data_IF_492225751666
#
_entry.id   IF_492225751666
#
_cell.length_a   1.000
_cell.length_b   1.000
_cell.length_c   1.000
_cell.angle_alpha   90.00
_cell.angle_beta   90.00
_cell.angle_gamma   90.00
#
_symmetry.space_group_name_H-M   'P 1'
#
loop_
_entity.id
_entity.type
_entity.pdbx_description
1 polymer ?
#
# COMPACT_ATOMS: atom_id res chain seq x y z
N UNK A 1 -42.19 -23.38 42.37
CA UNK A 1 -42.61 -23.55 40.71
C UNK A 1 -41.56 -22.43 40.07
N UNK A 2 -42.11 -21.12 40.04
CA UNK A 2 -42.16 -19.91 39.42
C UNK A 2 -40.37 -19.47 39.88
N UNK A 3 -39.95 -19.37 40.72
CA UNK A 3 -38.01 -19.37 40.38
C UNK A 3 -37.23 -20.37 39.54
N UNK A 4 -37.89 -21.40 39.51
CA UNK A 4 -36.45 -22.11 38.88
C UNK A 4 -36.47 -21.27 36.78
N UNK A 5 -37.95 -21.27 36.34
CA UNK A 5 -38.24 -20.73 35.30
C UNK A 5 -37.22 -19.36 35.08
N UNK A 6 -37.41 -18.41 36.23
CA UNK A 6 -36.56 -16.96 36.38
C UNK A 6 -35.11 -17.19 36.20
N UNK A 7 -34.99 -18.01 36.53
CA UNK A 7 -33.19 -18.39 36.91
C UNK A 7 -32.61 -19.45 35.60
N UNK A 8 -33.52 -20.02 35.25
CA UNK A 8 -33.19 -20.61 33.65
C UNK A 8 -33.18 -19.03 32.33
N UNK A 9 -34.27 -18.20 32.59
CA UNK A 9 -34.01 -17.19 31.52
C UNK A 9 -32.94 -15.82 31.82
N UNK A 10 -32.39 -15.66 32.88
CA UNK A 10 -30.98 -15.37 33.81
C UNK A 10 -29.81 -16.07 32.69
N UNK A 11 -29.66 -16.96 32.64
CA UNK A 11 -28.52 -17.79 32.11
C UNK A 11 -28.54 -17.99 30.64
N UNK A 12 -30.52 -18.09 30.05
CA UNK A 12 -29.77 -17.88 28.28
C UNK A 12 -30.20 -16.66 27.68
N UNK A 13 -30.00 -15.23 28.47
CA UNK A 13 -29.79 -13.72 28.44
C UNK A 13 -28.32 -13.68 28.86
N UNK A 14 -27.68 -14.38 29.70
CA UNK A 14 -26.21 -14.22 29.54
C UNK A 14 -25.27 -14.42 28.81
N UNK A 15 -25.68 -15.68 28.46
CA UNK A 15 -24.89 -16.17 26.63
C UNK A 15 -25.08 -15.23 25.42
N UNK A 16 -26.84 -15.13 25.21
CA UNK A 16 -26.73 -14.31 23.87
C UNK A 16 -26.53 -13.03 23.19
N UNK A 17 -25.68 -12.16 24.69
CA UNK A 17 -25.21 -10.66 24.80
C UNK A 17 -23.44 -10.67 24.32
N UNK A 18 -22.68 -12.16 24.55
CA UNK A 18 -21.24 -12.22 24.48
C UNK A 18 -20.97 -12.80 22.78
N UNK A 19 -22.14 -13.18 22.24
CA UNK A 19 -21.80 -13.42 20.80
C UNK A 19 -21.65 -12.64 19.83
N UNK A 20 -22.37 -11.46 19.49
CA UNK A 20 -22.75 -11.16 18.59
C UNK A 20 -21.16 -9.51 18.69
N UNK A 21 -21.12 -9.13 20.02
CA UNK A 21 -19.62 -8.66 20.15
C UNK A 21 -18.42 -9.16 19.57
N UNK A 22 -18.25 -10.53 20.15
CA UNK A 22 -17.29 -11.13 19.77
C UNK A 22 -17.01 -11.59 18.40
N UNK A 23 -17.94 -11.76 17.68
CA UNK A 23 -18.01 -12.23 16.03
C UNK A 23 -17.54 -11.29 15.69
N UNK A 24 -17.93 -9.77 15.98
CA UNK A 24 -17.66 -8.73 15.20
C UNK A 24 -15.90 -8.32 15.71
N UNK A 25 -15.56 -8.24 16.93
CA UNK A 25 -14.28 -8.39 17.05
C UNK A 25 -13.27 -9.19 16.10
N UNK A 26 -13.85 -10.55 16.28
CA UNK A 26 -12.90 -11.23 15.63
C UNK A 26 -12.77 -10.98 13.99
N UNK A 27 -13.93 -10.60 13.58
CA UNK A 27 -14.16 -10.67 11.53
C UNK A 27 -13.32 -9.27 11.49
N UNK A 28 -13.32 -8.07 12.28
CA UNK A 28 -12.85 -7.02 12.38
C UNK A 28 -11.16 -7.25 12.25
N UNK A 29 -10.36 -7.79 13.63
CA UNK A 29 -9.70 -8.23 13.82
C UNK A 29 -8.73 -9.24 12.96
N UNK A 30 -9.47 -10.05 12.38
CA UNK A 30 -8.95 -10.63 11.12
C UNK A 30 -8.71 -9.79 10.03
N UNK A 31 -9.87 -9.30 9.53
CA UNK A 31 -9.41 -8.70 8.01
C UNK A 31 -8.32 -7.49 8.24
N UNK A 32 -7.89 -6.86 9.45
CA UNK A 32 -7.02 -5.77 9.77
C UNK A 32 -5.40 -6.79 9.91
N UNK A 33 -5.44 -7.95 10.08
CA UNK A 33 -4.29 -8.63 10.12
C UNK A 33 -3.89 -9.49 8.69
N UNK A 34 -5.32 -9.97 7.82
CA UNK A 34 -4.96 -10.49 6.30
C UNK A 34 -4.50 -9.00 5.79
N UNK A 35 -5.09 -7.93 5.71
CA UNK A 35 -4.56 -6.30 5.37
C UNK A 35 -3.22 -6.26 5.79
N UNK A 36 -2.70 -6.44 6.46
CA UNK A 36 -1.36 -5.73 7.20
C UNK A 36 -0.41 -7.05 6.29
N UNK A 37 -0.64 -8.43 6.52
CA UNK A 37 -0.16 -9.52 6.13
C UNK A 37 0.30 -9.07 4.36
N UNK A 38 -1.03 -8.57 3.55
CA UNK A 38 -1.02 -8.61 2.22
C UNK A 38 -0.09 -7.12 2.02
N UNK A 39 -0.47 -6.38 2.67
CA UNK A 39 0.69 -5.05 2.01
C UNK A 39 2.42 -5.34 2.67
N UNK A 40 2.81 -6.34 3.89
CA UNK A 40 4.07 -6.58 4.13
C UNK A 40 4.41 -7.55 2.82
N UNK A 41 4.02 -8.38 2.25
CA UNK A 41 3.84 -9.61 1.19
C UNK A 41 4.57 -8.96 -0.14
N UNK A 42 3.56 -7.98 -0.45
CA UNK A 42 3.22 -6.99 -1.75
C UNK A 42 4.95 -6.20 -1.62
N UNK A 43 5.06 -5.62 -0.10
CA UNK A 43 6.04 -4.61 -0.55
C UNK A 43 7.39 -5.54 -0.21
N UNK A 44 7.81 -6.82 0.19
CA UNK A 44 8.91 -7.52 0.00
C UNK A 44 8.68 -8.21 -1.73
N UNK A 45 7.42 -8.44 -2.36
CA UNK A 45 8.20 -8.88 -3.31
C UNK A 45 8.23 -7.75 -4.26
N UNK A 46 7.98 -6.62 -4.25
CA UNK A 46 8.16 -5.37 -5.54
C UNK A 46 9.27 -5.09 -4.54
N UNK A 47 9.94 -4.75 -3.54
CA UNK A 47 11.24 -4.64 -3.05
C UNK A 47 12.89 -5.01 -4.28
N UNK A 48 12.86 -6.52 -4.55
CA UNK A 48 13.71 -6.65 -5.27
C UNK A 48 13.89 -5.80 -6.96
N UNK A 49 12.22 -6.50 -7.25
CA UNK A 49 11.61 -5.49 -8.67
C UNK A 49 12.66 -3.87 -8.57
N UNK A 50 12.17 -3.63 -7.69
CA UNK A 50 12.52 -1.96 -7.65
C UNK A 50 14.34 -1.76 -7.30
N UNK A 51 15.14 -2.40 -6.94
CA UNK A 51 16.24 -2.33 -6.67
C UNK A 51 16.30 -2.81 -8.21
N UNK A 52 16.25 -3.91 -8.80
CA UNK A 52 16.94 -4.20 -9.94
C UNK A 52 16.49 -3.34 -11.01
N UNK A 53 15.64 -2.38 -11.50
CA UNK A 53 15.18 -1.04 -12.16
C UNK A 53 16.12 -0.39 -11.48
N UNK A 54 16.56 0.07 -10.55
CA UNK A 54 17.37 0.88 -10.11
C UNK A 54 18.47 1.00 -10.32
N UNK A 55 19.27 -0.04 -10.28
CA UNK A 55 20.30 -0.53 -11.16
C UNK A 55 20.19 -0.24 -12.45
N UNK A 56 19.35 -0.78 -13.02
CA UNK A 56 19.46 -1.00 -14.74
C UNK A 56 19.31 0.23 -15.17
N UNK A 57 18.12 1.98 -14.38
CA UNK A 57 18.61 2.96 -14.92
C UNK A 57 19.75 3.47 -14.06
N UNK A 58 20.78 3.71 -13.19
CA UNK A 58 21.97 3.97 -12.72
C UNK A 58 22.98 3.48 -14.14
N UNK A 59 23.02 2.33 -14.76
CA UNK A 59 23.46 2.11 -15.82
C UNK A 59 23.13 2.54 -17.15
N UNK A 60 22.36 3.01 -17.40
CA UNK A 60 22.24 4.13 -18.26
C UNK A 60 23.03 5.52 -18.21
N UNK A 61 23.36 5.57 -19.44
CA UNK A 61 24.05 7.23 -20.18
C UNK A 61 22.90 7.91 -19.89
N UNK A 62 23.50 9.22 -19.55
CA UNK A 62 22.92 10.61 -19.36
C UNK A 62 21.94 10.55 -20.72
N UNK A 63 22.17 10.38 -21.55
CA UNK A 63 21.51 10.75 -22.80
C UNK A 63 20.63 9.42 -22.94
N UNK A 64 20.78 8.37 -22.88
CA UNK A 64 19.70 7.58 -22.42
C UNK A 64 18.85 7.63 -21.59
N UNK A 65 19.04 8.03 -20.49
CA UNK A 65 17.94 8.24 -19.50
C UNK A 65 17.24 9.87 -19.96
N UNK A 66 17.79 10.51 -20.58
CA UNK A 66 17.38 11.93 -21.39
C UNK A 66 16.35 11.51 -22.77
N UNK A 67 16.33 10.53 -23.44
CA UNK A 67 15.50 9.79 -24.46
C UNK A 67 14.44 8.99 -23.76
N UNK A 68 14.47 8.73 -22.79
CA UNK A 68 12.99 8.07 -21.94
C UNK A 68 12.54 9.13 -21.27
N UNK A 69 13.10 10.44 -21.14
CA UNK A 69 12.60 11.89 -20.59
C UNK A 69 12.92 11.91 -19.21
N UNK A 70 14.03 11.10 -18.09
CA UNK A 70 14.49 11.15 -17.41
C UNK A 70 15.91 11.67 -17.22
N UNK A 71 16.13 12.24 -15.91
CA UNK A 71 16.95 12.86 -15.24
C UNK A 71 17.64 12.00 -14.29
N UNK A 72 19.15 11.78 -14.16
CA UNK A 72 19.81 11.44 -13.15
C UNK A 72 19.41 11.55 -11.87
N UNK A 73 18.49 13.11 -11.76
CA UNK A 73 17.88 12.92 -10.59
C UNK A 73 16.40 12.30 -10.35
N UNK A 74 16.22 12.54 -11.38
CA UNK A 74 14.66 11.93 -11.12
C UNK A 74 14.09 10.11 -10.49
N UNK A 75 15.95 9.56 -11.53
CA UNK A 75 15.97 8.01 -10.98
C UNK A 75 15.01 7.65 -9.51
N UNK A 76 15.58 8.09 -8.09
CA UNK A 76 14.85 7.83 -6.79
C UNK A 76 13.31 8.26 -7.00
N UNK A 77 12.78 8.84 -7.74
CA UNK A 77 11.17 9.39 -7.61
C UNK A 77 10.27 8.49 -8.98
N UNK A 78 11.08 7.81 -9.79
CA UNK A 78 10.45 6.95 -11.33
C UNK A 78 9.30 5.87 -10.19
N UNK A 79 9.87 5.46 -8.96
CA UNK A 79 8.70 4.73 -8.18
C UNK A 79 7.74 5.40 -7.24
N UNK A 80 7.82 6.72 -7.22
CA UNK A 80 6.52 7.28 -6.50
C UNK A 80 5.72 7.32 -8.03
N UNK A 81 4.22 7.03 -6.95
CA UNK A 81 2.82 7.46 -8.19
C UNK A 81 2.76 8.64 -8.35
N UNK A 82 3.01 9.34 -7.42
CA UNK A 82 2.41 10.92 -7.78
C UNK A 82 3.74 11.64 -9.26
N UNK A 83 4.95 11.26 -8.38
CA UNK A 83 5.85 11.30 -9.70
C UNK A 83 5.17 11.17 -11.16
N UNK A 84 4.91 9.87 -11.16
CA UNK A 84 4.66 9.60 -12.29
C UNK A 84 3.73 9.88 -13.04
N UNK A 85 1.92 10.37 -12.05
CA UNK A 85 1.42 11.15 -12.64
C UNK A 85 1.69 12.41 -13.18
N UNK A 86 2.28 13.31 -12.22
CA UNK A 86 2.70 14.36 -12.88
C UNK A 86 3.46 14.72 -14.29
N UNK A 87 4.64 13.36 -14.01
CA UNK A 87 5.21 13.19 -15.91
C UNK A 87 4.29 13.11 -16.86
N UNK A 88 3.06 12.63 -16.59
CA UNK A 88 2.26 12.05 -17.35
C UNK A 88 1.49 13.52 -17.68
N UNK A 89 1.09 14.06 -16.45
CA UNK A 89 0.17 15.24 -17.32
C UNK A 89 1.32 16.73 -17.51
N UNK A 90 2.47 16.34 -17.73
CA UNK A 90 3.24 17.45 -18.37
C UNK A 90 2.86 16.90 -19.50
N UNK A 91 2.91 18.38 -20.41
CA UNK A 91 2.64 18.76 -22.22
C UNK A 91 4.36 18.26 -22.45
N UNK A 92 4.46 18.11 -23.39
CA UNK A 92 5.84 17.52 -23.89
C UNK A 92 6.75 18.09 -24.11
N UNK A 93 6.72 19.84 -24.23
CA UNK A 93 7.57 21.03 -24.13
C UNK A 93 8.33 20.69 -22.91
N UNK A 94 7.49 20.53 -21.76
CA UNK A 94 8.38 21.00 -19.96
C UNK A 94 8.91 19.39 -19.98
N UNK A 95 8.95 18.75 -20.53
CA UNK A 95 9.63 17.04 -20.59
C UNK A 95 11.39 17.12 -20.45
N UNK A 96 11.77 18.19 -21.61
CA UNK A 96 12.72 18.09 -22.14
C UNK A 96 13.63 19.34 -21.84
N UNK A 97 13.07 20.19 -20.96
CA UNK A 97 13.83 21.56 -21.09
C UNK A 97 13.74 21.81 -18.95
N UNK A 98 15.12 21.13 -18.64
CA UNK A 98 15.36 22.23 -17.58
C UNK A 98 17.08 22.66 -18.44
N UNK A 99 17.78 23.74 -18.26
CA UNK A 99 18.64 24.13 -18.33
C UNK A 99 19.90 23.70 -17.24
N UNK A 100 20.52 22.68 -17.32
CA UNK A 100 21.84 22.71 -16.21
C UNK A 100 23.04 23.19 -16.96
N UNK A 101 23.14 24.32 -16.16
CA UNK A 101 24.68 24.91 -16.29
C UNK A 101 24.90 25.60 -15.06
N UNK A 102 25.31 24.98 -14.08
CA UNK A 102 26.86 25.86 -13.27
C UNK A 102 27.64 24.75 -12.40
#
# INVERSE_FOLDING_TARGET
MRDAAEREALRVAATTQGDALFAQNLRQGLKATATAVATLVRAVVTFPAKRRAYSDLLALTSRELADIGLTRADIPRVFDPDFVAAKRKAPVALRSGRPQHA
#
